data_IF_834539775842
#
_entry.id   IF_834539775842
#
_cell.length_a   1.000
_cell.length_b   1.000
_cell.length_c   1.000
_cell.angle_alpha   90.00
_cell.angle_beta   90.00
_cell.angle_gamma   90.00
#
_symmetry.space_group_name_H-M   'P 1'
#
loop_
_entity.id
_entity.type
_entity.pdbx_description
1 polymer ?
#
# COMPACT_ATOMS: atom_id res chain seq x y z
N UNK A 1 7.83 -35.40 -27.25
CA UNK A 1 7.74 -36.70 -27.29
C UNK A 1 7.07 -37.37 -26.51
N UNK A 2 7.26 -37.16 -24.85
CA UNK A 2 6.13 -38.09 -24.10
C UNK A 2 4.79 -37.61 -23.98
N UNK A 3 4.43 -36.00 -24.20
CA UNK A 3 2.89 -35.64 -24.25
C UNK A 3 2.09 -36.03 -25.69
N UNK A 4 2.88 -36.32 -26.44
CA UNK A 4 2.14 -36.98 -27.89
C UNK A 4 1.99 -38.08 -27.83
N UNK A 5 2.49 -38.81 -27.74
CA UNK A 5 2.34 -40.65 -27.05
C UNK A 5 1.06 -40.69 -25.94
N UNK A 6 0.72 -39.85 -25.34
CA UNK A 6 0.01 -39.82 -23.70
C UNK A 6 -1.13 -39.07 -24.79
N UNK A 7 -1.34 -38.03 -25.13
CA UNK A 7 -2.73 -36.95 -25.07
C UNK A 7 -2.90 -37.25 -26.94
N UNK A 8 -4.09 -36.82 -27.01
CA UNK A 8 -4.46 -36.64 -28.76
C UNK A 8 -4.49 -35.36 -29.29
N UNK A 9 -3.39 -35.34 -30.15
CA UNK A 9 -2.87 -33.97 -31.46
C UNK A 9 -3.67 -32.83 -31.17
N UNK A 10 -5.14 -33.12 -30.69
CA UNK A 10 -5.96 -32.37 -31.03
C UNK A 10 -6.05 -31.47 -29.54
N UNK A 11 -5.88 -31.80 -28.64
CA UNK A 11 -5.64 -31.35 -27.39
C UNK A 11 -4.80 -30.75 -26.84
N UNK A 12 -3.48 -31.37 -27.41
CA UNK A 12 -1.80 -30.65 -27.38
C UNK A 12 -2.11 -29.15 -28.10
N UNK A 13 -2.79 -29.35 -29.56
CA UNK A 13 -2.86 -28.17 -30.50
C UNK A 13 -3.84 -26.94 -29.76
N UNK A 14 -4.39 -27.23 -28.98
CA UNK A 14 -5.57 -26.82 -27.97
C UNK A 14 -5.18 -26.08 -26.83
N UNK A 15 -3.73 -26.52 -26.22
CA UNK A 15 -2.79 -26.16 -25.25
C UNK A 15 -2.23 -25.03 -25.88
N UNK A 16 -1.45 -25.03 -27.14
CA UNK A 16 -1.00 -24.01 -27.96
C UNK A 16 -1.93 -22.87 -28.69
N UNK A 17 -3.16 -23.07 -28.35
CA UNK A 17 -4.34 -22.22 -29.31
C UNK A 17 -4.85 -21.25 -27.97
N UNK A 18 -5.22 -21.81 -26.72
CA UNK A 18 -4.73 -21.19 -25.48
C UNK A 18 -3.70 -20.24 -24.97
N UNK A 19 -2.30 -20.84 -25.29
CA UNK A 19 -1.15 -20.00 -24.72
C UNK A 19 -1.23 -19.04 -25.52
N UNK A 20 -1.58 -18.66 -27.20
CA UNK A 20 -1.22 -18.25 -27.99
C UNK A 20 -2.45 -16.88 -27.51
N UNK A 21 -3.66 -17.00 -26.96
CA UNK A 21 -4.76 -16.20 -26.51
C UNK A 21 -4.31 -15.57 -24.99
N UNK A 22 -3.56 -16.30 -24.55
CA UNK A 22 -3.14 -15.23 -23.35
C UNK A 22 -1.62 -14.03 -23.17
N UNK A 23 -2.19 -12.85 -24.13
CA UNK A 23 -1.14 -11.71 -23.94
C UNK A 23 -0.90 -10.72 -23.44
N UNK A 24 -1.51 -10.98 -22.26
CA UNK A 24 -1.13 -10.51 -21.00
C UNK A 24 0.35 -10.54 -20.54
N UNK A 25 0.82 -8.78 -20.10
CA UNK A 25 2.26 -9.40 -19.28
C UNK A 25 2.66 -8.39 -18.48
N UNK A 26 2.99 -8.44 -17.59
CA UNK A 26 3.43 -7.53 -16.30
C UNK A 26 3.79 -6.00 -16.85
N UNK A 27 4.62 -6.33 -18.04
CA UNK A 27 4.98 -5.35 -18.47
C UNK A 27 3.78 -3.55 -19.05
N UNK A 28 2.73 -4.36 -19.01
CA UNK A 28 1.94 -3.73 -19.88
C UNK A 28 0.68 -3.09 -18.15
N UNK A 29 1.21 -3.41 -17.31
CA UNK A 29 0.73 -2.81 -16.22
C UNK A 29 1.62 -1.04 -15.84
N UNK A 30 0.03 -0.48 -15.83
CA UNK A 30 0.14 1.38 -15.51
C UNK A 30 -0.65 1.93 -14.22
N UNK A 31 0.01 2.57 -13.51
CA UNK A 31 -0.34 2.66 -12.22
C UNK A 31 -1.19 4.37 -12.36
N UNK A 32 -2.01 4.45 -12.48
CA UNK A 32 -2.67 6.07 -12.12
C UNK A 32 -3.48 5.89 -10.93
N UNK A 33 -2.83 7.50 -10.56
CA UNK A 33 -3.55 7.53 -9.52
C UNK A 33 -4.52 8.69 -9.72
N UNK A 34 -5.65 8.97 -8.45
CA UNK A 34 -6.13 10.28 -8.41
C UNK A 34 -5.56 11.55 -8.54
N UNK A 35 -6.23 12.05 -9.22
CA UNK A 35 -5.45 13.94 -8.41
C UNK A 35 -6.68 14.98 -8.09
N UNK A 36 -7.75 14.22 -8.06
CA UNK A 36 -9.18 15.45 -7.47
C UNK A 36 -8.68 16.18 -6.18
N UNK A 37 -8.17 15.76 -5.57
CA UNK A 37 -7.85 16.12 -4.28
C UNK A 37 -6.82 17.56 -4.06
N UNK A 38 -6.29 17.60 -5.68
CA UNK A 38 -5.12 18.39 -5.48
C UNK A 38 -6.15 19.98 -5.76
N UNK A 39 -5.50 21.12 -4.64
CA UNK A 39 -6.44 22.62 -4.92
C UNK A 39 -6.09 23.28 -5.61
N UNK A 40 -6.99 23.84 -6.56
CA UNK A 40 -6.90 24.66 -7.72
C UNK A 40 -6.24 25.55 -7.76
N UNK A 41 -5.31 25.66 -8.80
CA UNK A 41 -4.03 26.24 -8.90
C UNK A 41 -2.76 25.49 -8.40
N UNK A 42 -2.52 25.03 -7.75
CA UNK A 42 -1.52 23.88 -7.23
C UNK A 42 -1.19 23.02 -8.10
N UNK A 43 0.08 22.69 -8.33
CA UNK A 43 0.93 21.28 -8.44
C UNK A 43 0.64 20.35 -7.15
N UNK A 44 0.48 18.87 -7.54
CA UNK A 44 0.87 17.98 -7.66
C UNK A 44 2.48 18.17 -6.22
N UNK A 45 2.98 18.53 -6.80
CA UNK A 45 4.79 18.49 -5.50
C UNK A 45 4.50 19.77 -5.36
N UNK A 46 4.06 20.99 -5.27
CA UNK A 46 3.91 22.28 -5.07
C UNK A 46 3.03 21.67 -3.57
N UNK A 47 2.17 20.99 -3.88
CA UNK A 47 0.88 20.26 -2.72
C UNK A 47 1.13 19.74 -1.88
N UNK A 48 2.12 19.06 -2.12
CA UNK A 48 2.86 17.86 -1.23
C UNK A 48 3.80 18.40 -0.76
N UNK A 49 4.64 19.01 -1.22
CA UNK A 49 5.90 20.13 0.00
C UNK A 49 5.25 21.10 0.52
N UNK A 50 3.68 21.31 0.42
CA UNK A 50 3.37 22.39 1.37
C UNK A 50 2.85 21.25 2.84
N UNK A 51 1.65 20.43 2.35
CA UNK A 51 1.52 19.66 3.64
C UNK A 51 2.94 19.16 4.45
N UNK A 52 3.99 18.79 3.86
CA UNK A 52 5.08 18.03 4.36
C UNK A 52 6.07 19.16 5.11
N UNK A 53 5.66 20.33 4.53
CA UNK A 53 6.13 21.45 5.25
C UNK A 53 5.42 22.01 6.47
N UNK A 54 4.14 21.72 6.20
CA UNK A 54 3.20 22.07 7.15
C UNK A 54 3.10 20.72 8.40
N UNK A 55 3.18 19.85 8.29
CA UNK A 55 3.42 18.44 8.70
C UNK A 55 5.05 18.90 10.12
N UNK A 56 6.02 18.95 9.30
CA UNK A 56 7.23 19.52 9.64
C UNK A 56 6.98 20.38 10.64
N UNK A 57 6.64 21.69 10.58
CA UNK A 57 5.94 22.66 11.68
C UNK A 57 5.33 21.83 13.25
N UNK A 58 4.83 21.36 13.11
CA UNK A 58 3.43 20.35 14.00
C UNK A 58 4.42 19.29 14.62
N UNK A 59 5.27 18.52 13.91
CA UNK A 59 5.99 17.64 14.42
C UNK A 59 7.62 17.91 15.20
N UNK A 60 8.19 19.21 14.66
CA UNK A 60 9.54 19.44 15.42
C UNK A 60 9.11 21.53 15.60
N UNK A 61 8.13 22.07 16.32
CA UNK A 61 7.27 23.37 16.77
C UNK A 61 8.69 24.44 17.19
N UNK A 62 10.05 23.96 17.46
CA UNK A 62 10.82 24.54 18.00
C UNK A 62 12.04 23.72 16.78
N UNK A 63 11.97 23.72 16.06
CA UNK A 63 12.53 23.56 14.79
C UNK A 63 13.33 21.56 14.41
N UNK A 64 13.58 21.44 13.56
CA UNK A 64 13.89 19.58 12.83
C UNK A 64 15.31 19.94 13.06
N UNK A 65 15.60 18.42 13.48
CA UNK A 65 17.38 18.39 13.78
C UNK A 65 17.37 18.49 11.81
N UNK A 66 19.03 19.28 11.49
CA UNK A 66 19.47 19.65 10.11
C UNK A 66 18.89 18.14 9.22
N UNK A 67 19.63 16.97 9.88
CA UNK A 67 19.69 15.68 9.00
C UNK A 67 18.15 16.04 8.63
N UNK A 68 17.07 15.34 9.36
CA UNK A 68 15.66 15.79 9.19
C UNK A 68 15.24 16.51 7.65
N UNK A 69 15.68 17.67 7.93
CA UNK A 69 15.60 18.80 6.99
C UNK A 69 15.90 17.95 5.30
N UNK A 70 17.41 17.21 5.36
CA UNK A 70 18.45 16.74 4.44
C UNK A 70 17.27 15.41 3.92
N UNK A 71 17.22 14.50 4.73
CA UNK A 71 16.09 13.27 4.23
C UNK A 71 14.91 14.09 3.79
N UNK A 72 14.05 14.58 4.33
CA UNK A 72 12.37 15.39 3.90
C UNK A 72 12.91 15.99 2.06
N UNK A 73 14.16 16.34 2.28
CA UNK A 73 14.31 16.92 0.89
C UNK A 73 14.60 15.63 -0.30
N UNK A 74 15.40 15.14 -0.02
CA UNK A 74 15.67 13.72 -0.69
C UNK A 74 14.86 13.19 -1.07
N UNK A 75 13.84 13.09 0.22
CA UNK A 75 12.77 11.95 0.14
C UNK A 75 11.42 12.87 -1.43
N UNK A 76 11.14 14.06 -0.96
CA UNK A 76 10.62 14.92 -1.90
C UNK A 76 10.87 15.15 -3.37
N UNK A 77 12.68 14.89 -3.35
CA UNK A 77 13.03 15.13 -4.90
C UNK A 77 13.23 13.34 -5.61
N UNK A 78 13.26 12.27 -5.03
CA UNK A 78 12.49 10.66 -5.40
C UNK A 78 11.46 10.92 -5.69
N UNK A 79 10.74 11.31 -4.85
CA UNK A 79 8.74 11.37 -4.94
C UNK A 79 8.29 11.96 -6.24
N UNK A 80 8.91 13.39 -6.49
CA UNK A 80 8.89 13.87 -7.94
C UNK A 80 9.37 13.02 -8.51
N UNK A 81 11.00 13.03 -8.96
CA UNK A 81 11.55 11.99 -9.99
C UNK A 81 10.87 10.90 -10.52
N UNK A 82 10.33 9.91 -9.33
CA UNK A 82 9.40 9.06 -9.78
C UNK A 82 7.97 8.90 -10.28
N UNK A 83 7.43 10.33 -9.77
CA UNK A 83 5.96 10.86 -9.83
C UNK A 83 5.12 10.17 -8.86
N UNK A 84 5.67 10.02 -7.94
CA UNK A 84 4.57 8.97 -7.05
C UNK A 84 3.80 10.16 -5.84
N UNK A 85 3.92 11.64 -6.17
CA UNK A 85 3.55 12.39 -5.09
C UNK A 85 1.93 12.01 -5.30
N UNK A 86 1.19 11.41 -6.11
CA UNK A 86 -0.43 10.92 -6.35
C UNK A 86 -0.85 10.24 -5.21
N UNK A 87 0.08 9.46 -4.93
CA UNK A 87 0.21 8.34 -4.63
C UNK A 87 0.15 8.93 -2.58
N UNK A 88 1.60 9.45 -2.54
CA UNK A 88 1.74 10.25 -1.33
C UNK A 88 0.10 10.85 -0.87
N UNK A 89 -0.40 11.73 -1.41
CA UNK A 89 -0.99 12.21 -1.04
C UNK A 89 -2.68 11.95 -0.68
N UNK A 90 -3.13 10.51 -2.19
CA UNK A 90 -4.19 9.52 -1.77
C UNK A 90 -4.13 9.18 -0.37
N UNK A 91 -2.90 8.07 0.20
CA UNK A 91 -2.57 7.83 1.33
C UNK A 91 -2.52 8.99 2.62
N UNK A 92 -2.38 10.10 2.45
CA UNK A 92 -2.47 11.32 2.88
C UNK A 92 -4.10 11.81 3.41
N UNK A 93 -4.73 11.61 2.06
CA UNK A 93 -6.19 12.29 2.45
C UNK A 93 -7.25 11.12 3.29
N UNK A 94 -6.87 9.72 2.71
CA UNK A 94 -6.99 8.94 3.70
C UNK A 94 -6.88 8.26 5.14
N UNK A 95 -5.61 9.12 5.34
CA UNK A 95 -5.17 9.08 6.58
C UNK A 95 -5.90 10.46 7.61
N UNK A 96 -6.29 11.69 6.86
CA UNK A 96 -6.94 12.31 7.43
C UNK A 96 -7.76 12.73 7.84
N UNK A 97 -8.50 11.87 6.24
CA UNK A 97 -10.44 11.56 6.72
C UNK A 97 -10.40 10.69 8.66
N UNK A 98 -9.66 9.95 8.43
CA UNK A 98 -9.08 9.07 9.55
C UNK A 98 -9.03 9.63 11.09
N UNK A 99 -8.30 10.75 10.55
CA UNK A 99 -7.74 11.76 12.18
C UNK A 99 -9.10 12.69 12.08
N UNK A 100 -9.88 13.32 11.40
CA UNK A 100 -10.50 14.24 11.41
C UNK A 100 -11.86 13.60 11.92
N UNK A 101 -11.97 12.00 11.91
CA UNK A 101 -13.47 11.50 12.48
C UNK A 101 -12.72 11.00 13.59
N UNK A 102 -11.75 11.59 14.40
CA UNK A 102 -11.47 10.56 15.43
C UNK A 102 -10.85 9.03 15.35
N UNK A 103 -10.74 8.64 14.30
CA UNK A 103 -10.59 6.90 13.52
C UNK A 103 -9.06 6.64 14.03
N UNK A 104 -8.88 5.58 15.10
CA UNK A 104 -7.21 5.33 14.83
C UNK A 104 -6.63 4.60 13.79
N UNK A 105 -5.36 5.17 13.30
CA UNK A 105 -4.83 5.20 12.48
C UNK A 105 -3.12 4.89 12.56
N UNK A 106 -2.52 3.73 11.92
CA UNK A 106 -1.31 4.03 11.83
C UNK A 106 -0.72 3.28 10.82
N UNK A 107 0.54 4.41 10.41
CA UNK A 107 1.10 3.56 9.20
C UNK A 107 1.83 2.56 9.48
N UNK A 108 2.40 1.46 9.14
CA UNK A 108 3.45 0.39 9.64
C UNK A 108 4.57 0.26 8.68
N UNK A 109 5.37 -0.70 8.57
CA UNK A 109 6.34 -1.42 7.70
C UNK A 109 7.29 -0.45 7.21
N UNK A 110 7.23 -0.18 5.86
CA UNK A 110 8.43 0.61 5.02
C UNK A 110 7.73 2.00 5.04
N UNK A 111 6.43 2.45 5.35
CA UNK A 111 5.98 4.16 5.64
C UNK A 111 7.03 4.58 7.12
N UNK A 112 7.41 3.51 7.71
CA UNK A 112 7.58 3.92 9.07
C UNK A 112 9.31 4.55 8.78
N UNK A 113 9.74 4.30 7.94
CA UNK A 113 10.78 5.01 7.74
C UNK A 113 11.11 6.33 6.93
N UNK A 114 9.90 7.15 6.47
CA UNK A 114 9.79 8.35 5.86
C UNK A 114 9.44 9.24 6.64
N UNK A 115 10.33 10.36 6.74
CA UNK A 115 10.26 11.86 7.24
C UNK A 115 9.03 12.33 6.76
N UNK A 116 8.97 12.11 5.62
CA UNK A 116 7.61 12.08 4.80
C UNK A 116 6.58 11.97 5.29
N UNK A 117 6.35 10.77 5.06
CA UNK A 117 5.30 10.03 5.20
C UNK A 117 5.02 10.43 7.56
N UNK A 118 5.80 10.82 8.46
CA UNK A 118 6.14 11.24 9.37
C UNK A 118 5.56 12.62 9.35
N UNK A 119 5.97 13.71 8.62
CA UNK A 119 5.48 15.26 8.71
C UNK A 119 3.89 15.28 7.94
N UNK A 120 3.36 14.20 6.93
CA UNK A 120 2.14 13.98 6.46
C UNK A 120 1.06 13.12 7.57
N UNK A 121 1.57 12.42 8.48
CA UNK A 121 1.10 11.95 9.86
C UNK A 121 0.59 11.00 9.34
N UNK A 122 0.74 9.95 8.55
CA UNK A 122 0.76 8.78 7.88
C UNK A 122 0.92 7.50 8.90
N UNK A 123 2.11 7.93 9.38
CA UNK A 123 2.82 7.00 10.45
C UNK A 123 3.25 8.23 12.16
N UNK A 124 3.30 7.30 13.24
CA UNK A 124 3.49 8.37 14.29
C UNK A 124 4.95 7.69 14.74
N UNK A 125 5.93 7.17 14.01
CA UNK A 125 7.34 6.79 14.51
C UNK A 125 8.11 7.32 13.74
N UNK A 126 8.75 8.39 14.85
CA UNK A 126 9.85 9.56 14.31
C UNK A 126 11.09 8.86 14.02
N UNK A 127 11.43 9.15 12.47
CA UNK A 127 12.29 9.26 11.99
C UNK A 127 13.57 9.48 12.67
N UNK A 128 13.71 10.24 13.72
CA UNK A 128 14.71 10.27 14.72
C UNK A 128 15.55 9.07 15.23
N UNK A 129 14.72 7.96 15.61
CA UNK A 129 14.93 7.23 16.15
C UNK A 129 15.04 5.42 15.80
N UNK A 130 14.96 6.07 14.29
CA UNK A 130 15.21 4.51 13.51
C UNK A 130 16.01 5.35 12.07
N UNK A 131 17.48 4.39 11.57
CA UNK A 131 18.40 4.23 11.11
C UNK A 131 18.44 3.64 9.51
N UNK A 132 17.24 3.74 8.92
CA UNK A 132 17.12 2.73 7.76
C UNK A 132 17.48 3.87 6.84
N UNK A 133 17.82 3.61 5.51
CA UNK A 133 17.66 4.21 4.50
C UNK A 133 16.48 4.10 3.75
N UNK A 134 16.01 5.25 3.21
CA UNK A 134 14.84 5.41 2.53
C UNK A 134 14.63 4.77 1.19
N UNK A 135 15.49 4.28 0.53
CA UNK A 135 15.58 3.70 -0.75
C UNK A 135 15.58 2.68 -0.61
N UNK A 136 15.39 1.83 0.68
CA UNK A 136 14.04 0.39 0.68
C UNK A 136 13.16 0.27 0.82
N UNK A 137 12.36 1.78 0.42
CA UNK A 137 11.14 2.06 1.00
C UNK A 137 10.83 2.41 -0.61
N UNK A 138 11.52 3.37 -1.23
CA UNK A 138 11.21 3.46 -3.10
C UNK A 138 12.77 3.50 -3.41
N UNK A 139 12.57 2.67 -4.91
CA UNK A 139 14.46 3.16 -4.90
C UNK A 139 13.94 3.23 -6.39
N UNK A 140 14.38 3.27 -7.42
CA UNK A 140 14.49 3.78 -8.98
C UNK A 140 14.70 2.40 -9.46
N UNK A 141 15.56 1.51 -8.98
CA UNK A 141 15.45 0.04 -9.95
C UNK A 141 14.16 -0.74 -10.07
N UNK A 142 13.48 -0.14 -8.77
CA UNK A 142 11.94 -1.25 -8.72
C UNK A 142 10.82 -1.06 -10.05
N UNK A 143 10.94 0.67 -9.87
CA UNK A 143 9.64 0.99 -10.98
C UNK A 143 8.27 0.68 -10.18
N UNK A 144 8.13 0.80 -9.02
CA UNK A 144 7.16 0.52 -8.65
C UNK A 144 6.62 1.12 -7.86
N UNK A 145 5.93 1.69 -7.36
CA UNK A 145 5.19 2.17 -5.91
C UNK A 145 5.36 1.77 -4.95
N UNK A 146 5.54 2.74 -3.84
CA UNK A 146 6.16 2.21 -2.23
C UNK A 146 4.99 1.59 -1.77
N UNK A 147 5.03 0.52 -0.91
CA UNK A 147 4.17 -0.08 -0.23
C UNK A 147 3.79 0.59 0.96
N UNK A 148 2.60 1.18 1.18
CA UNK A 148 1.87 1.98 2.41
C UNK A 148 1.34 1.16 3.07
N UNK A 149 1.35 0.47 4.21
CA UNK A 149 0.19 -0.11 5.17
C UNK A 149 0.44 0.93 5.68
N UNK A 150 -1.20 1.10 5.91
CA UNK A 150 -2.25 1.55 7.15
C UNK A 150 -2.82 0.77 8.05
N UNK A 151 -2.71 0.57 9.56
CA UNK A 151 -3.82 -0.47 10.02
C UNK A 151 -5.01 1.34 10.57
N UNK A 152 -6.21 0.85 10.83
CA UNK A 152 -7.20 1.47 11.22
C UNK A 152 -8.07 0.58 12.34
N UNK A 153 -8.57 1.48 13.32
CA UNK A 153 -9.42 0.65 14.18
C UNK A 153 -10.19 -0.10 13.90
N UNK A 154 -10.23 -1.55 14.42
CA UNK A 154 -11.23 -2.23 14.09
C UNK A 154 -12.59 -2.14 13.43
N UNK A 155 -13.37 -1.82 14.98
CA UNK A 155 -14.62 -1.27 15.01
C UNK A 155 -14.78 -0.40 13.46
N UNK A 156 -14.59 0.99 12.94
CA UNK A 156 -14.40 1.82 12.56
C UNK A 156 -13.96 1.92 10.97
N UNK A 157 -13.26 0.60 11.08
CA UNK A 157 -12.83 0.17 9.40
C UNK A 157 -13.45 0.58 8.31
N UNK A 158 -15.08 -0.06 8.41
CA UNK A 158 -16.08 0.25 7.40
C UNK A 158 -16.11 1.60 6.96
N UNK A 159 -16.18 2.02 7.54
CA UNK A 159 -16.18 3.60 7.97
C UNK A 159 -15.26 4.45 6.55
N UNK A 160 -13.89 3.62 6.76
CA UNK A 160 -12.96 4.05 5.98
C UNK A 160 -13.04 3.65 4.22
N UNK A 161 -13.22 1.97 4.19
CA UNK A 161 -14.13 1.62 3.12
C UNK A 161 -14.77 2.30 1.96
N UNK A 162 -15.91 2.70 3.09
CA UNK A 162 -17.10 3.60 2.72
C UNK A 162 -16.55 4.95 1.74
N UNK A 163 -15.71 5.74 2.61
CA UNK A 163 -15.07 6.75 2.14
C UNK A 163 -14.29 6.97 0.55
N UNK A 164 -13.48 5.19 0.88
CA UNK A 164 -12.81 5.28 -0.29
C UNK A 164 -13.34 4.98 -1.25
N UNK A 165 -14.54 3.99 -1.04
CA UNK A 165 -15.13 3.74 -2.59
C UNK A 165 -16.20 4.91 -2.51
N UNK A 166 -16.63 5.34 -1.93
CA UNK A 166 -17.34 7.28 -2.68
C UNK A 166 -16.66 8.03 -3.12
N UNK A 167 -15.00 8.35 -2.51
CA UNK A 167 -14.27 9.04 -3.29
C UNK A 167 -13.60 8.74 -4.91
N UNK A 168 -13.00 7.56 -4.53
CA UNK A 168 -12.28 7.19 -5.67
C UNK A 168 -12.72 5.99 -6.77
N UNK A 169 -14.07 5.51 -5.93
CA UNK A 169 -14.89 4.33 -6.84
C UNK A 169 -14.76 3.33 -6.74
N UNK A 170 -15.52 1.84 -6.82
CA UNK A 170 -14.84 0.83 -6.68
C UNK A 170 -13.94 0.23 -7.90
N UNK A 171 -13.73 0.95 -8.88
CA UNK A 171 -12.75 0.35 -9.76
C UNK A 171 -11.34 0.57 -9.55
N UNK A 172 -11.22 2.06 -8.30
CA UNK A 172 -9.65 1.66 -8.25
C UNK A 172 -9.82 1.06 -6.82
N UNK A 173 -10.19 1.01 -6.01
CA UNK A 173 -10.21 0.01 -4.63
C UNK A 173 -11.04 -1.10 -4.63
N UNK A 174 -10.36 -1.82 -4.09
CA UNK A 174 -11.26 -3.40 -4.11
C UNK A 174 -10.73 -3.98 -2.27
N UNK A 175 -11.44 -4.97 -2.18
CA UNK A 175 -11.14 -5.57 -0.77
C UNK A 175 -9.90 -7.12 -1.21
N UNK A 176 -8.77 -7.37 -0.92
CA UNK A 176 -8.04 -8.49 -1.08
C UNK A 176 -8.71 -9.49 -0.01
N UNK A 177 -8.80 -10.65 -0.22
CA UNK A 177 -9.38 -11.60 0.40
C UNK A 177 -8.63 -12.91 0.02
N UNK A 178 -8.12 -13.42 1.14
CA UNK A 178 -8.15 -15.02 0.82
C UNK A 178 -9.18 -16.04 1.28
N UNK A 179 -9.48 -17.04 0.46
CA UNK A 179 -9.77 -18.13 0.90
C UNK A 179 -9.23 -19.47 1.31
N UNK A 180 -9.58 -19.94 2.78
CA UNK A 180 -8.73 -20.24 3.24
C UNK A 180 -9.39 -22.12 3.30
N UNK A 181 -8.77 -22.95 2.73
CA UNK A 181 -9.42 -24.38 2.57
C UNK A 181 -8.94 -25.29 3.26
N UNK A 182 -9.67 -25.73 4.36
CA UNK A 182 -9.18 -27.08 5.39
C UNK A 182 -8.53 -28.32 4.41
N UNK A 183 -7.70 -28.74 4.54
CA UNK A 183 -7.13 -30.78 4.05
C UNK A 183 -8.14 -31.44 5.84
N UNK A 184 -8.20 -32.14 5.45
CA UNK A 184 -8.87 -33.25 6.52
C UNK A 184 -7.93 -32.89 8.12
N UNK A 185 -6.81 -33.36 7.79
CA UNK A 185 -6.05 -33.33 9.11
C UNK A 185 -6.10 -31.89 10.25
N UNK A 186 -6.20 -30.94 9.03
CA UNK A 186 -6.15 -29.14 9.60
C UNK A 186 -7.60 -29.01 10.31
N UNK A 187 -8.31 -29.68 9.68
CA UNK A 187 -9.68 -29.72 9.93
C UNK A 187 -10.10 -30.03 10.97
N UNK A 188 -9.77 -31.65 11.54
CA UNK A 188 -10.23 -31.96 12.35
C UNK A 188 -9.43 -31.25 13.63
N UNK A 189 -8.54 -30.80 13.61
CA UNK A 189 -7.20 -30.31 14.74
C UNK A 189 -8.02 -29.24 14.95
N UNK A 190 -8.33 -28.37 14.06
CA UNK A 190 -9.09 -26.58 14.59
C UNK A 190 -10.43 -26.50 14.83
N UNK A 191 -11.42 -27.34 14.31
CA UNK A 191 -12.25 -27.93 14.75
C UNK A 191 -12.52 -28.43 16.06
N UNK A 192 -11.41 -29.71 16.50
CA UNK A 192 -11.28 -30.04 17.60
C UNK A 192 -11.31 -28.98 18.66
N UNK A 193 -10.55 -28.39 18.68
CA UNK A 193 -10.28 -27.14 19.63
C UNK A 193 -11.45 -26.49 19.75
N UNK A 194 -11.86 -25.93 18.71
CA UNK A 194 -12.94 -25.27 18.90
C UNK A 194 -14.30 -25.96 19.71
N UNK A 195 -13.96 -27.28 19.57
CA UNK A 195 -15.35 -28.28 20.57
C UNK A 195 -14.62 -28.49 21.34
N UNK A 196 -13.51 -28.15 22.15
CA UNK A 196 -12.74 -28.70 23.49
C UNK A 196 -12.71 -30.03 22.90
N UNK A 197 -12.47 -30.77 22.46
CA UNK A 197 -11.79 -32.15 22.32
C UNK A 197 -10.87 -32.45 22.08
N UNK A 198 -10.34 -33.12 23.80
CA UNK A 198 -8.89 -33.75 23.77
C UNK A 198 -8.23 -34.45 23.05
N UNK A 199 -7.59 -34.20 22.38
CA UNK A 199 -6.65 -34.90 21.19
C UNK A 199 -5.83 -36.21 21.70
N UNK A 200 -5.49 -36.50 23.29
CA UNK A 200 -4.59 -37.17 24.02
C UNK A 200 -4.97 -38.69 24.07
N UNK A 201 -6.45 -38.83 23.52
CA UNK A 201 -6.89 -40.38 23.83
C UNK A 201 -6.92 -40.89 22.15
#
# INVERSE_FOLDING_TARGET
EWNEKTYPKNLLRESINISKRCIFSLDQLRYSYPNEFVPKGLTKTDYLHRLTTHGLKKRWPNGAPKEIYEQINHELALIKELSYESYFLTVYDIVDFAKKNNILCQGRGSAANSAVCYCLGITEVDPTHINILFERFISRERNEPPDIDVDFEHERREEIMQYIYRKYGRNRAALVAAVITYRPRSAIRDVGKALDIDFGQ
#
